data_IF_497064163210
#
_entry.id   IF_497064163210
#
_cell.length_a   1.000
_cell.length_b   1.000
_cell.length_c   1.000
_cell.angle_alpha   90.00
_cell.angle_beta   90.00
_cell.angle_gamma   90.00
#
_symmetry.space_group_name_H-M   'P 1'
#
loop_
_entity.id
_entity.type
_entity.pdbx_description
1 polymer ?
#
# COMPACT_ATOMS: atom_id res chain seq x y z
N UNK A 1 -2.85 -15.32 6.79
CA UNK A 1 -3.88 -14.35 7.62
C UNK A 1 -3.65 -14.11 9.09
N UNK A 2 -3.18 -14.74 9.98
CA UNK A 2 -3.38 -14.55 11.15
C UNK A 2 -1.93 -13.17 11.48
N UNK A 3 -0.82 -13.37 10.74
CA UNK A 3 0.16 -11.99 10.61
C UNK A 3 -0.92 -10.86 10.20
N UNK A 4 -1.89 -10.89 9.10
CA UNK A 4 -2.42 -10.10 8.51
C UNK A 4 -3.67 -9.19 9.43
N UNK A 5 -4.54 -10.00 9.82
CA UNK A 5 -4.83 -9.54 10.64
C UNK A 5 -4.74 -8.93 12.24
N UNK A 6 -3.17 -9.88 12.75
CA UNK A 6 -2.73 -8.64 13.82
C UNK A 6 -1.99 -7.55 13.07
N UNK A 7 -1.80 -7.34 12.38
CA UNK A 7 -1.08 -5.82 11.94
C UNK A 7 -2.22 -4.84 11.52
N UNK A 8 -2.96 -5.69 11.18
CA UNK A 8 -4.76 -4.65 10.68
C UNK A 8 -4.91 -3.85 12.04
N UNK A 9 -5.17 -5.27 12.93
CA UNK A 9 -5.77 -4.90 14.24
C UNK A 9 -5.10 -3.79 14.99
N UNK A 10 -3.83 -3.83 14.83
CA UNK A 10 -2.55 -3.00 15.46
C UNK A 10 -2.48 -1.60 14.53
N UNK A 11 -2.50 -1.51 13.12
CA UNK A 11 -3.14 -0.39 12.80
C UNK A 11 -4.52 0.10 12.77
N UNK A 12 -5.36 -0.24 13.13
CA UNK A 12 -6.68 0.16 13.65
C UNK A 12 -6.62 1.01 15.62
N UNK A 13 -5.53 0.52 16.04
CA UNK A 13 -5.02 0.81 17.09
C UNK A 13 -4.06 2.32 17.37
N UNK A 14 -3.43 2.24 16.27
CA UNK A 14 -2.89 4.06 15.95
C UNK A 14 -3.55 4.83 15.53
N UNK A 15 -3.63 6.15 16.35
CA UNK A 15 -3.96 7.44 15.52
C UNK A 15 -3.32 7.50 14.37
N UNK A 16 -4.35 7.55 13.48
CA UNK A 16 -3.89 8.55 12.12
C UNK A 16 -3.19 9.92 12.44
N UNK A 17 -2.00 10.48 11.98
CA UNK A 17 -0.89 11.20 12.38
C UNK A 17 -0.41 11.87 11.46
N UNK A 18 0.23 12.84 11.47
CA UNK A 18 0.80 13.59 10.18
C UNK A 18 0.54 14.16 9.01
N UNK A 19 0.57 13.33 7.70
CA UNK A 19 0.41 13.66 6.46
C UNK A 19 -1.43 12.85 6.42
N UNK A 20 -1.77 11.85 7.19
CA UNK A 20 -3.21 11.14 6.56
C UNK A 20 -4.47 12.14 7.01
N UNK A 21 -4.01 13.79 7.15
CA UNK A 21 -5.43 14.78 7.14
C UNK A 21 -5.02 15.37 5.95
N UNK A 22 -3.91 15.52 4.92
CA UNK A 22 -4.04 15.79 3.68
C UNK A 22 -4.87 14.73 3.08
N UNK A 23 -3.64 13.29 2.99
CA UNK A 23 -4.58 12.63 2.09
C UNK A 23 -5.89 12.08 2.26
N UNK A 24 -6.84 12.43 3.35
CA UNK A 24 -8.23 12.62 3.79
C UNK A 24 -8.51 13.24 3.40
N UNK A 25 -8.34 14.62 3.36
CA UNK A 25 -8.90 15.95 2.10
C UNK A 25 -8.94 16.30 0.87
N UNK A 26 -7.79 15.40 0.43
CA UNK A 26 -7.55 15.20 -1.33
C UNK A 26 -8.49 13.76 -1.87
N UNK A 27 -8.89 12.56 -0.94
CA UNK A 27 -9.84 12.14 -1.30
C UNK A 27 -11.56 12.69 -0.96
N UNK A 28 -11.63 13.23 -0.04
CA UNK A 28 -12.44 14.42 0.40
C UNK A 28 -13.29 15.07 -1.21
N UNK A 29 -11.72 16.12 -1.76
CA UNK A 29 -12.32 16.92 -2.23
C UNK A 29 -12.37 16.47 -3.79
N UNK A 30 -11.89 14.85 -3.66
CA UNK A 30 -12.29 14.34 -5.18
C UNK A 30 -13.41 13.50 -4.90
N UNK A 31 -13.84 12.92 -4.01
CA UNK A 31 -15.61 12.36 -4.03
C UNK A 31 -16.42 13.68 -4.32
N UNK A 32 -15.95 14.96 -4.15
CA UNK A 32 -17.16 16.06 -4.38
C UNK A 32 -16.81 16.28 -5.76
N UNK A 33 -15.37 16.68 -6.31
CA UNK A 33 -15.36 16.80 -7.45
C UNK A 33 -13.84 16.38 -8.21
N UNK A 34 -14.10 15.14 -9.20
CA UNK A 34 -13.30 14.49 -10.00
C UNK A 34 -12.66 14.95 -11.11
N UNK A 35 -13.04 15.79 -11.65
CA UNK A 35 -12.55 16.90 -12.90
C UNK A 35 -11.44 18.08 -12.41
N UNK A 36 -11.96 18.79 -11.32
CA UNK A 36 -12.07 19.95 -10.91
C UNK A 36 -11.89 19.84 -9.24
N UNK A 37 -11.17 19.02 -8.78
CA UNK A 37 -10.77 19.18 -7.26
C UNK A 37 -10.12 20.47 -6.70
N UNK A 38 -10.62 20.87 -5.73
CA UNK A 38 -9.55 22.17 -4.74
C UNK A 38 -8.30 21.38 -3.98
N UNK A 39 -7.52 22.41 -3.88
CA UNK A 39 -6.53 22.18 -3.26
C UNK A 39 -6.06 21.71 -1.47
N UNK A 40 -6.20 20.13 -1.34
CA UNK A 40 -6.19 19.67 0.06
C UNK A 40 -6.61 20.61 1.03
N UNK A 41 -5.04 21.57 1.16
CA UNK A 41 -4.53 22.46 2.22
C UNK A 41 -5.19 24.08 1.86
N UNK A 42 -5.53 24.78 0.96
CA UNK A 42 -5.98 25.81 0.65
C UNK A 42 -6.86 25.69 0.00
N UNK A 43 -7.73 26.83 -0.05
CA UNK A 43 -8.53 27.24 -0.50
C UNK A 43 -8.70 27.81 -2.09
N UNK A 44 -7.69 26.90 -3.26
CA UNK A 44 -7.32 27.43 -4.29
C UNK A 44 -7.31 26.48 -5.18
N UNK A 45 -7.61 26.52 -6.80
CA UNK A 45 -7.60 25.50 -7.33
C UNK A 45 -6.55 24.14 -7.15
N UNK A 46 -7.10 22.95 -7.52
CA UNK A 46 -6.17 22.15 -6.78
C UNK A 46 -4.74 21.56 -8.61
N UNK A 47 -5.70 22.04 -9.56
CA UNK A 47 -4.17 21.74 -10.34
C UNK A 47 -2.86 21.76 -9.75
N UNK A 48 -2.43 20.72 -10.16
CA UNK A 48 -0.88 20.99 -9.73
C UNK A 48 -0.60 20.30 -8.42
N UNK A 49 -1.49 19.70 -7.33
CA UNK A 49 -1.02 18.81 -5.77
C UNK A 49 -0.62 18.24 -5.98
N UNK A 50 0.66 17.40 -5.22
CA UNK A 50 0.97 16.14 -4.72
C UNK A 50 0.17 15.28 -4.28
N UNK A 51 -0.74 15.61 -3.91
CA UNK A 51 -1.65 14.05 -3.18
C UNK A 51 -2.40 14.16 -4.20
N UNK A 52 -3.06 14.68 -4.89
CA UNK A 52 -3.42 13.80 -6.55
C UNK A 52 -2.21 13.42 -6.94
N UNK A 53 -2.75 11.51 -6.59
CA UNK A 53 -2.20 10.83 -7.57
C UNK A 53 -3.35 9.99 -8.06
N UNK A 54 -2.95 8.78 -8.94
CA UNK A 54 -3.41 8.02 -9.21
C UNK A 54 -4.22 6.79 -8.68
N UNK A 55 -3.63 7.13 -7.49
CA UNK A 55 -4.09 5.83 -6.08
C UNK A 55 -5.25 6.96 -5.62
N UNK A 56 -4.91 7.64 -5.44
CA UNK A 56 -5.67 8.73 -4.33
C UNK A 56 -7.07 8.95 -5.10
N UNK A 57 -7.11 9.15 -6.91
CA UNK A 57 -8.13 8.80 -7.67
C UNK A 57 -9.18 7.62 -7.62
N UNK A 58 -8.49 6.52 -7.39
CA UNK A 58 -9.26 5.49 -7.08
C UNK A 58 -9.88 5.91 -5.64
N UNK A 59 -9.40 6.09 -4.58
CA UNK A 59 -9.86 6.49 -3.41
C UNK A 59 -11.07 7.40 -3.41
N UNK A 60 -11.03 8.57 -4.29
CA UNK A 60 -12.18 9.17 -4.51
C UNK A 60 -13.07 8.89 -4.74
N UNK A 61 -12.91 8.37 -6.43
CA UNK A 61 -14.08 7.04 -7.29
C UNK A 61 -15.10 6.20 -5.76
N UNK A 62 -13.69 5.48 -5.26
CA UNK A 62 -14.66 4.55 -4.03
C UNK A 62 -15.30 5.19 -3.12
N UNK A 63 -15.02 6.79 -2.43
CA UNK A 63 -15.44 7.41 -1.83
C UNK A 63 -17.00 7.69 -2.02
N UNK A 64 -16.67 8.03 -3.38
CA UNK A 64 -18.22 8.52 -4.16
C UNK A 64 -18.82 7.24 -4.23
N UNK A 65 -18.87 6.46 -4.43
CA UNK A 65 -19.69 5.14 -5.00
C UNK A 65 -20.01 4.83 -3.75
N UNK A 66 -19.49 4.68 -2.45
CA UNK A 66 -19.52 3.91 -1.29
C UNK A 66 -20.40 5.29 -0.43
N UNK A 67 -19.97 6.12 -0.56
CA UNK A 67 -20.41 7.67 0.11
C UNK A 67 -19.65 7.45 1.39
N UNK A 68 -18.50 7.12 1.19
CA UNK A 68 -17.97 7.20 2.83
C UNK A 68 -16.64 8.31 2.56
N UNK A 69 -16.27 8.69 4.22
CA UNK A 69 -15.86 9.93 4.54
C UNK A 69 -14.26 9.03 3.98
N UNK A 70 -13.26 10.60 3.62
CA UNK A 70 -12.05 10.38 3.27
C UNK A 70 -11.07 9.45 4.10
N UNK A 71 -11.28 10.07 5.38
CA UNK A 71 -11.11 9.16 6.73
C UNK A 71 -11.37 7.59 6.70
N UNK A 72 -12.24 7.23 6.65
CA UNK A 72 -13.13 5.96 6.58
C UNK A 72 -12.54 5.18 5.44
N UNK A 73 -12.19 6.05 3.85
CA UNK A 73 -11.50 5.31 3.10
C UNK A 73 -10.36 4.95 3.29
N UNK A 74 -9.40 5.73 4.01
CA UNK A 74 -7.72 5.77 4.41
C UNK A 74 -8.14 4.63 4.89
N UNK A 75 -8.71 4.22 6.41
CA UNK A 75 -8.88 3.14 7.48
C UNK A 75 -9.11 2.21 6.67
N UNK A 76 -9.79 2.19 5.61
CA UNK A 76 -9.97 0.53 5.10
C UNK A 76 -8.98 0.27 3.82
N UNK A 77 -7.98 1.53 3.11
CA UNK A 77 -7.04 1.03 2.64
C UNK A 77 -5.65 0.56 3.33
N UNK A 78 -5.22 0.74 4.57
CA UNK A 78 -3.99 0.82 5.16
C UNK A 78 -4.18 -1.14 5.15
N UNK A 79 -5.32 -1.95 5.38
CA UNK A 79 -5.29 -3.38 5.67
C UNK A 79 -5.19 -3.64 4.31
N UNK A 80 -5.95 -3.13 3.28
CA UNK A 80 -6.13 -3.45 1.48
C UNK A 80 -4.54 -3.89 1.24
N UNK A 81 -4.01 -2.17 1.50
CA UNK A 81 -2.90 -2.52 1.00
C UNK A 81 -1.43 -3.08 1.39
N UNK A 82 -1.83 -3.64 3.10
CA UNK A 82 -1.66 -4.69 3.88
C UNK A 82 -1.42 -5.75 3.12
N UNK A 83 -2.48 -6.33 2.56
CA UNK A 83 -2.83 -7.55 1.93
C UNK A 83 -2.07 -7.45 0.75
N UNK A 84 -1.89 -6.74 -0.17
CA UNK A 84 -1.37 -6.73 -1.57
C UNK A 84 0.37 -6.96 -1.08
N UNK A 85 0.78 -6.04 -0.30
CA UNK A 85 1.91 -6.22 -0.08
C UNK A 85 2.94 -7.39 0.58
N UNK A 86 1.59 -8.24 1.64
CA UNK A 86 1.90 -9.63 1.88
C UNK A 86 1.33 -10.75 1.02
N UNK A 87 0.80 -10.41 -0.04
CA UNK A 87 0.31 -11.55 -0.81
C UNK A 87 1.72 -11.13 -2.08
N UNK A 88 1.82 -10.46 -2.45
CA UNK A 88 2.75 -10.18 -3.15
C UNK A 88 4.38 -10.46 -2.73
N UNK A 89 4.67 -10.17 -1.45
CA UNK A 89 6.31 -10.81 -1.32
C UNK A 89 6.13 -11.96 -1.22
N UNK A 90 4.86 -12.68 -0.32
CA UNK A 90 4.78 -13.83 -0.24
C UNK A 90 5.02 -15.02 -1.65
N UNK A 91 4.21 -14.36 -2.73
CA UNK A 91 4.59 -14.50 -4.00
C UNK A 91 5.66 -14.57 -4.32
N UNK A 92 6.72 -13.87 -4.10
CA UNK A 92 8.13 -13.32 -4.83
C UNK A 92 9.15 -14.26 -4.05
N UNK A 93 8.75 -14.35 -2.77
CA UNK A 93 9.70 -15.28 -2.15
C UNK A 93 9.56 -16.89 -2.79
N UNK A 94 8.53 -17.12 -2.65
CA UNK A 94 7.74 -18.76 -3.54
C UNK A 94 8.57 -18.92 -4.24
N UNK A 95 8.67 -18.08 -5.00
CA UNK A 95 9.95 -18.52 -6.56
C UNK A 95 10.96 -18.53 -6.11
N UNK A 96 11.56 -17.24 -4.99
CA UNK A 96 12.88 -17.85 -5.13
C UNK A 96 13.27 -18.95 -4.09
N UNK A 97 12.43 -19.37 -3.19
CA UNK A 97 12.51 -20.48 -2.39
C UNK A 97 11.63 -21.28 -2.06
N UNK A 98 11.30 -22.71 -2.43
CA UNK A 98 10.72 -23.81 -1.87
C UNK A 98 10.32 -24.02 -0.50
N UNK A 99 11.15 -23.17 0.45
CA UNK A 99 11.31 -23.48 1.90
C UNK A 99 9.53 -22.73 2.16
N UNK A 100 9.01 -23.47 3.43
CA UNK A 100 7.59 -22.80 3.49
C UNK A 100 8.13 -21.80 4.86
N UNK A 101 9.33 -21.68 5.57
CA UNK A 101 9.80 -20.44 6.50
C UNK A 101 10.32 -18.91 5.47
N UNK A 102 10.29 -19.35 4.07
CA UNK A 102 10.90 -18.01 3.91
C UNK A 102 10.20 -17.38 3.93
N UNK A 103 9.08 -16.89 3.33
CA UNK A 103 8.24 -15.54 3.40
C UNK A 103 8.14 -14.94 4.65
N UNK A 104 8.30 -15.80 6.01
CA UNK A 104 7.85 -15.48 7.32
C UNK A 104 9.38 -14.46 7.69
N UNK A 105 10.48 -15.55 7.17
CA UNK A 105 11.67 -14.55 7.43
C UNK A 105 12.29 -13.48 6.55
N UNK A 106 11.62 -13.44 5.42
CA UNK A 106 11.30 -12.25 4.10
C UNK A 106 11.01 -11.14 5.04
N UNK A 107 9.41 -11.28 5.53
CA UNK A 107 8.65 -10.54 6.46
C UNK A 107 9.13 -9.99 7.31
N UNK A 108 9.94 -10.45 8.24
CA UNK A 108 10.90 -10.03 9.65
C UNK A 108 11.88 -9.20 8.90
N UNK A 109 12.58 -9.82 7.76
CA UNK A 109 13.28 -8.18 6.99
C UNK A 109 13.09 -7.65 6.75
N UNK A 110 11.77 -6.94 5.97
CA UNK A 110 10.88 -6.25 5.62
C UNK A 110 10.67 -5.95 7.06
N UNK A 111 10.40 -5.72 7.84
CA UNK A 111 9.73 -4.90 9.30
C UNK A 111 11.00 -4.54 10.05
N UNK A 112 11.93 -5.34 10.27
CA UNK A 112 13.25 -4.67 10.57
C UNK A 112 13.80 -3.44 9.69
N UNK A 113 14.04 -3.50 8.21
CA UNK A 113 13.97 -2.74 7.29
C UNK A 113 13.07 -1.07 7.20
N UNK A 114 12.24 -1.68 7.19
CA UNK A 114 11.47 -0.92 7.30
C UNK A 114 11.06 -0.18 8.48
N UNK A 115 12.27 -0.16 9.57
CA UNK A 115 12.70 0.66 11.38
C UNK A 115 11.29 0.26 12.02
N UNK A 116 11.96 -0.43 12.94
CA UNK A 116 10.74 -0.81 14.21
C UNK A 116 11.32 0.72 15.36
N UNK A 117 11.83 1.39 14.90
CA UNK A 117 12.10 2.83 16.10
C UNK A 117 11.26 3.74 15.52
N UNK A 118 10.16 3.69 16.74
CA UNK A 118 9.19 5.23 16.96
C UNK A 118 10.44 5.96 17.25
N UNK A 119 10.79 6.91 16.77
CA UNK A 119 11.30 8.00 17.38
C UNK A 119 12.54 8.68 16.38
N UNK A 120 13.06 8.36 15.41
CA UNK A 120 13.88 9.52 14.45
C UNK A 120 12.73 9.95 13.18
N UNK A 121 12.93 11.54 13.70
CA UNK A 121 13.01 12.61 12.15
C UNK A 121 11.39 12.92 12.29
N UNK A 122 10.34 11.70 12.30
CA UNK A 122 9.11 11.83 12.12
C UNK A 122 8.64 11.47 13.18
N UNK A 123 8.41 11.35 14.07
CA UNK A 123 7.60 11.02 15.56
C UNK A 123 6.36 10.20 15.26
N UNK A 124 5.74 9.26 14.55
CA UNK A 124 4.82 8.38 15.11
C UNK A 124 5.02 7.39 15.41
N UNK A 125 3.90 6.46 15.32
CA UNK A 125 4.23 4.73 15.82
C UNK A 125 4.35 3.63 14.50
N UNK A 126 5.08 3.44 14.56
CA UNK A 126 5.85 2.84 13.35
C UNK A 126 5.30 2.50 12.36
N UNK A 127 5.95 1.31 11.59
CA UNK A 127 5.22 1.10 9.95
C UNK A 127 3.69 1.36 10.01
N UNK A 128 2.54 0.95 10.84
CA UNK A 128 1.40 0.71 10.82
C UNK A 128 0.48 2.57 10.60
N UNK A 129 1.47 3.98 10.66
CA UNK A 129 1.01 5.20 10.26
C UNK A 129 0.76 5.37 8.51
N UNK A 130 2.18 4.39 8.34
CA UNK A 130 2.34 4.51 6.55
C UNK A 130 1.09 3.81 6.02
N UNK A 131 0.56 2.79 6.33
CA UNK A 131 -0.08 1.74 5.79
C UNK A 131 -0.91 2.03 4.69
N UNK A 132 -1.76 3.40 4.90
CA UNK A 132 -2.36 3.88 3.79
C UNK A 132 -1.95 4.12 2.23
N UNK A 133 -0.58 4.42 2.58
CA UNK A 133 0.28 5.87 2.05
C UNK A 133 -0.15 4.46 0.52
N UNK A 134 0.52 5.34 -0.88
CA UNK A 134 0.78 4.78 -1.77
C UNK A 134 2.34 4.01 -2.22
N UNK A 135 2.70 4.66 -1.43
CA UNK A 135 4.01 3.78 -1.15
C UNK A 135 4.13 2.25 -0.98
N UNK A 136 3.00 1.91 0.00
CA UNK A 136 2.77 0.83 0.51
C UNK A 136 2.19 -0.03 -0.72
N UNK A 137 1.49 0.21 -0.89
CA UNK A 137 0.45 -0.23 -2.42
C UNK A 137 1.80 -0.42 -3.89
N UNK A 138 2.21 0.31 -3.78
CA UNK A 138 3.49 0.33 -4.92
C UNK A 138 4.60 -0.69 -4.68
N UNK A 139 4.84 -1.22 -3.73
CA UNK A 139 6.36 -2.26 -2.69
C UNK A 139 5.31 -3.38 -3.41
N UNK A 140 3.85 -3.76 -2.91
CA UNK A 140 3.02 -4.69 -3.15
C UNK A 140 2.87 -5.14 -4.29
N UNK A 141 3.05 -4.04 -5.53
CA UNK A 141 2.70 -4.17 -6.81
C UNK A 141 4.29 -4.91 -7.34
N UNK A 142 5.01 -4.29 -6.82
CA UNK A 142 6.46 -4.83 -7.68
C UNK A 142 6.64 -6.10 -7.19
N UNK A 143 6.58 -6.44 -5.94
CA UNK A 143 6.70 -7.55 -5.59
C UNK A 143 6.02 -8.80 -6.54
N UNK A 144 4.44 -8.23 -6.72
CA UNK A 144 3.68 -9.37 -7.35
C UNK A 144 4.33 -9.39 -9.03
N UNK A 145 4.60 -7.99 -9.47
CA UNK A 145 5.47 -8.08 -11.31
C UNK A 145 6.45 -9.09 -10.64
N UNK A 146 7.55 -8.91 -9.72
CA UNK A 146 8.39 -9.74 -9.82
C UNK A 146 8.29 -11.30 -10.09
N UNK A 147 7.07 -11.70 -9.05
CA UNK A 147 7.25 -13.28 -8.62
C UNK A 147 6.13 -13.57 -10.43
N UNK A 148 5.57 -12.36 -10.77
CA UNK A 148 4.78 -12.65 -12.12
C UNK A 148 5.85 -13.35 -13.38
N UNK A 149 6.50 -12.31 -13.25
CA UNK A 149 8.55 -12.44 -14.31
C UNK A 149 9.36 -13.38 -13.78
N UNK A 150 9.17 -13.59 -12.47
CA UNK A 150 10.25 -15.32 -11.89
C UNK A 150 9.39 -15.98 -12.58
N UNK A 151 8.22 -16.63 -11.88
CA UNK A 151 6.85 -17.37 -12.34
C UNK A 151 7.83 -17.82 -14.11
N UNK A 152 7.65 -16.98 -14.94
CA UNK A 152 7.42 -17.11 -16.33
C UNK A 152 8.55 -17.44 -16.70
N UNK A 153 9.86 -17.02 -15.71
CA UNK A 153 11.20 -17.14 -16.26
C UNK A 153 11.45 -18.73 -16.09
N UNK A 154 10.90 -19.30 -15.36
CA UNK A 154 10.87 -20.72 -15.21
C UNK A 154 10.26 -21.67 -15.96
N UNK A 155 9.16 -21.12 -16.50
CA UNK A 155 8.21 -21.66 -17.23
C UNK A 155 8.90 -21.96 -18.68
N UNK A 156 10.31 -21.32 -18.60
CA UNK A 156 10.52 -21.35 -20.16
C UNK A 156 11.09 -22.66 -20.65
N UNK A 157 10.02 -24.01 -21.10
CA UNK A 157 10.69 -25.17 -21.39
C UNK A 157 11.97 -25.58 -22.73
N UNK A 158 12.58 -26.23 -22.05
CA UNK A 158 13.89 -26.71 -22.44
C UNK A 158 13.66 -26.68 -24.37
N UNK A 159 13.99 -25.97 -24.85
CA UNK A 159 13.69 -25.52 -26.43
C UNK A 159 14.45 -26.41 -27.17
N UNK A 160 13.46 -27.15 -27.90
CA UNK A 160 13.55 -28.73 -28.22
C UNK A 160 14.01 -28.22 -29.93
N UNK A 161 15.83 -28.24 -29.78
CA UNK A 161 16.54 -28.03 -30.82
C UNK A 161 15.94 -29.53 -31.64
N UNK A 162 15.28 -28.71 -33.30
CA UNK A 162 15.03 -30.17 -33.72
C UNK A 162 16.12 -30.20 -34.70
N UNK A 163 17.21 -30.87 -34.66
CA UNK A 163 18.62 -30.89 -35.16
C UNK A 163 17.64 -32.23 -36.67
#
# INVERSE_FOLDING_TARGET
MLCWLALSLAFWAVPLCCDAGLHAAAVERLRDDLLHPRHPTADLPGAGSPAYTPYALAQGVFARVTELGGREVLRLAGPLNLLVLLAGLGRFVRVLSPRRRAPVLALAGVMLLWGAQAGGWSGGPGPASTLPYPSVLAAGLTFFAWALTGARARDTEPVRHVG
#
